data_IF_400812930085
#
_entry.id   IF_400812930085
#
_cell.length_a   1.000
_cell.length_b   1.000
_cell.length_c   1.000
_cell.angle_alpha   90.00
_cell.angle_beta   90.00
_cell.angle_gamma   90.00
#
_symmetry.space_group_name_H-M   'P 1'
#
loop_
_entity.id
_entity.type
_entity.pdbx_description
1 polymer ?
#
# COMPACT_ATOMS: atom_id res chain seq x y z
N UNK A 1 15.55 34.72 -8.10
CA UNK A 1 16.36 33.91 -9.22
C UNK A 1 16.74 35.35 -9.66
N UNK A 2 18.32 35.33 -10.36
CA UNK A 2 18.78 35.44 -10.93
C UNK A 2 18.46 35.71 -12.36
N UNK A 3 17.68 36.20 -13.27
CA UNK A 3 17.35 35.95 -14.55
C UNK A 3 18.65 36.48 -15.76
N UNK A 4 19.09 35.00 -16.32
CA UNK A 4 20.25 35.50 -16.93
C UNK A 4 19.86 35.25 -18.67
N UNK A 5 20.09 36.50 -18.90
CA UNK A 5 20.62 36.15 -20.39
C UNK A 5 21.04 35.29 -21.34
N UNK A 6 20.50 34.67 -22.11
CA UNK A 6 21.38 33.33 -23.13
C UNK A 6 21.15 34.03 -24.46
N UNK A 7 22.59 34.50 -25.19
CA UNK A 7 22.43 34.84 -26.46
C UNK A 7 22.72 33.54 -27.13
N UNK A 8 22.05 34.00 -28.82
CA UNK A 8 22.29 32.86 -29.92
C UNK A 8 23.14 32.29 -29.91
N UNK A 9 23.87 32.00 -29.56
CA UNK A 9 25.32 31.25 -29.46
C UNK A 9 25.09 30.39 -28.11
N UNK A 10 25.13 31.10 -27.05
CA UNK A 10 25.03 30.11 -26.17
C UNK A 10 23.73 29.45 -26.16
N UNK A 11 22.42 29.67 -26.90
CA UNK A 11 21.48 28.84 -26.64
C UNK A 11 21.62 27.45 -27.64
N UNK A 12 22.66 27.85 -28.52
CA UNK A 12 23.25 26.80 -29.58
C UNK A 12 23.99 26.22 -28.66
N UNK A 13 24.56 26.84 -28.34
CA UNK A 13 25.97 25.53 -27.23
C UNK A 13 25.65 24.81 -25.93
N UNK A 14 24.58 25.69 -25.16
CA UNK A 14 24.00 25.08 -24.04
C UNK A 14 23.36 23.67 -24.22
N UNK A 15 23.29 23.18 -25.55
CA UNK A 15 22.30 22.06 -25.04
C UNK A 15 20.56 22.04 -25.75
N UNK A 16 20.39 20.90 -26.25
CA UNK A 16 18.92 20.64 -26.71
C UNK A 16 17.69 21.14 -26.06
N UNK A 17 16.84 22.23 -26.94
CA UNK A 17 15.94 23.05 -25.84
C UNK A 17 14.71 22.31 -26.40
N UNK A 18 14.23 21.85 -25.40
CA UNK A 18 13.05 20.77 -25.47
C UNK A 18 11.95 22.18 -25.51
N UNK A 19 10.67 22.22 -26.24
CA UNK A 19 9.91 22.83 -25.84
C UNK A 19 8.38 22.72 -24.78
N UNK A 20 8.52 23.23 -23.76
CA UNK A 20 7.45 22.85 -22.82
C UNK A 20 6.07 22.30 -23.35
N UNK A 21 5.73 23.31 -24.19
CA UNK A 21 4.00 22.67 -24.70
C UNK A 21 3.95 21.27 -25.31
N UNK A 22 5.16 20.88 -25.29
CA UNK A 22 4.60 19.51 -26.40
C UNK A 22 4.75 18.31 -25.06
N UNK A 23 5.51 18.61 -23.96
CA UNK A 23 5.43 17.40 -22.71
C UNK A 23 4.02 17.13 -22.46
N UNK A 24 4.26 15.84 -21.93
CA UNK A 24 3.45 15.53 -21.27
C UNK A 24 3.45 14.31 -20.25
N UNK A 25 2.83 14.15 -19.22
CA UNK A 25 3.38 13.15 -18.35
C UNK A 25 3.33 11.67 -18.88
N UNK A 26 4.41 11.09 -18.35
CA UNK A 26 4.87 9.64 -18.87
C UNK A 26 5.96 9.77 -20.32
N UNK A 27 6.39 11.06 -20.53
CA UNK A 27 7.18 11.18 -21.61
C UNK A 27 8.91 10.62 -21.30
N UNK A 28 9.09 10.13 -22.57
CA UNK A 28 10.14 9.33 -21.95
C UNK A 28 11.38 10.31 -22.72
N UNK A 29 12.52 10.64 -22.37
CA UNK A 29 13.85 11.54 -22.65
C UNK A 29 15.10 10.56 -22.72
N UNK A 30 15.46 10.15 -24.17
CA UNK A 30 16.99 9.93 -24.45
C UNK A 30 17.67 10.33 -24.66
N UNK A 31 18.78 10.15 -24.46
CA UNK A 31 20.33 10.88 -24.49
C UNK A 31 21.14 10.45 -24.48
N UNK A 32 22.41 10.45 -25.51
CA UNK A 32 23.75 10.54 -26.03
C UNK A 32 24.52 11.62 -25.00
N UNK A 33 24.95 10.94 -23.50
CA UNK A 33 25.79 12.03 -22.67
C UNK A 33 27.18 12.01 -23.39
N UNK A 34 28.31 12.89 -23.00
CA UNK A 34 29.42 13.19 -23.51
C UNK A 34 30.54 12.44 -22.89
N UNK A 35 30.20 11.84 -21.72
CA UNK A 35 30.67 11.09 -20.76
C UNK A 35 31.60 9.59 -20.95
N UNK A 36 32.79 9.25 -20.62
CA UNK A 36 33.27 7.84 -20.74
C UNK A 36 32.13 6.87 -20.45
N UNK A 37 31.22 6.97 -19.29
CA UNK A 37 30.54 5.79 -19.17
C UNK A 37 29.16 6.43 -20.21
N UNK A 38 28.56 7.25 -20.70
CA UNK A 38 27.80 7.23 -21.96
C UNK A 38 28.32 6.19 -22.80
N UNK A 39 29.95 6.14 -23.45
CA UNK A 39 30.39 5.75 -24.39
C UNK A 39 30.31 4.09 -24.29
N UNK A 40 30.33 3.34 -23.04
CA UNK A 40 30.50 2.46 -22.42
C UNK A 40 28.90 1.72 -22.59
N UNK A 41 27.68 2.72 -21.89
CA UNK A 41 26.29 2.22 -22.13
C UNK A 41 26.66 1.60 -23.83
N UNK A 42 26.85 2.64 -24.34
CA UNK A 42 26.40 2.71 -26.22
C UNK A 42 26.61 1.71 -26.31
N UNK A 43 27.97 1.21 -26.40
CA UNK A 43 28.78 0.03 -26.75
C UNK A 43 28.18 -1.42 -26.28
N UNK A 44 28.10 -1.47 -24.86
CA UNK A 44 27.49 -2.22 -24.17
C UNK A 44 25.77 -2.39 -24.97
N UNK A 45 24.88 -1.45 -24.87
CA UNK A 45 23.28 -1.71 -25.72
C UNK A 45 22.90 -2.06 -27.46
N UNK A 46 24.37 -1.50 -27.69
CA UNK A 46 24.36 -1.75 -29.56
C UNK A 46 23.83 -0.55 -30.06
N UNK A 47 22.83 0.73 -29.28
CA UNK A 47 22.63 1.60 -30.07
C UNK A 47 23.12 3.05 -29.41
N UNK A 48 22.36 3.88 -30.01
CA UNK A 48 23.16 5.18 -30.30
C UNK A 48 22.65 6.38 -28.74
N UNK A 49 21.88 5.83 -27.60
CA UNK A 49 21.30 6.14 -26.73
C UNK A 49 22.04 5.63 -25.09
N UNK A 50 22.43 6.24 -24.04
CA UNK A 50 23.30 5.59 -23.16
C UNK A 50 22.40 5.90 -21.52
N UNK A 51 21.26 6.47 -21.99
CA UNK A 51 20.53 6.95 -20.57
C UNK A 51 18.77 7.62 -21.34
N UNK A 52 18.15 7.17 -20.34
CA UNK A 52 16.62 7.22 -20.21
C UNK A 52 16.21 7.76 -19.68
N UNK A 53 15.35 8.92 -18.99
CA UNK A 53 14.54 9.46 -18.45
C UNK A 53 13.07 9.76 -18.42
N UNK A 54 12.24 10.03 -17.52
CA UNK A 54 10.81 10.17 -17.74
C UNK A 54 9.96 11.42 -17.07
N UNK A 55 9.39 11.90 -17.70
CA UNK A 55 8.62 13.23 -17.00
C UNK A 55 7.34 12.54 -16.80
N UNK A 56 7.58 12.97 -15.25
CA UNK A 56 6.13 12.26 -14.59
C UNK A 56 5.50 13.56 -13.39
N UNK A 57 4.39 13.75 -12.73
CA UNK A 57 3.73 14.39 -11.54
C UNK A 57 4.89 14.17 -10.57
N UNK A 58 5.47 15.68 -10.13
CA UNK A 58 6.02 15.27 -8.52
C UNK A 58 4.81 14.46 -7.60
N UNK A 59 5.05 14.17 -6.54
CA UNK A 59 4.52 13.24 -5.40
C UNK A 59 3.38 13.89 -4.43
N UNK A 60 4.05 15.37 -4.58
CA UNK A 60 2.78 15.93 -3.88
C UNK A 60 1.54 16.14 -4.41
N UNK A 61 0.43 15.83 -3.28
CA UNK A 61 -1.18 15.75 -3.88
C UNK A 61 -1.10 17.80 -4.93
N UNK A 62 -0.31 18.20 -4.50
CA UNK A 62 -0.75 19.80 -4.52
C UNK A 62 0.06 20.32 -5.84
N UNK A 63 0.85 19.68 -6.17
CA UNK A 63 1.97 19.77 -7.19
C UNK A 63 1.40 19.00 -8.64
N UNK A 64 0.85 20.09 -9.70
CA UNK A 64 0.63 19.25 -10.76
C UNK A 64 1.44 19.30 -12.32
N UNK A 65 3.13 19.99 -11.83
CA UNK A 65 4.09 20.12 -12.70
C UNK A 65 4.56 18.93 -12.82
N UNK A 66 5.34 18.87 -14.34
CA UNK A 66 5.87 17.55 -14.86
C UNK A 66 7.38 17.65 -14.15
N UNK A 67 7.97 16.86 -13.80
CA UNK A 67 9.52 16.76 -13.17
C UNK A 67 10.33 15.87 -13.94
N UNK A 68 11.97 15.83 -14.36
CA UNK A 68 12.36 14.58 -15.07
C UNK A 68 12.56 14.12 -13.39
N UNK A 69 12.37 12.28 -13.76
CA UNK A 69 13.09 11.57 -12.68
C UNK A 69 13.82 11.07 -14.02
N UNK A 70 14.93 10.78 -13.00
CA UNK A 70 16.02 9.95 -13.71
C UNK A 70 16.99 9.30 -12.91
N UNK A 71 17.49 7.85 -13.14
CA UNK A 71 18.74 7.39 -12.21
C UNK A 71 19.77 7.60 -12.65
N UNK A 72 21.00 8.61 -12.19
CA UNK A 72 21.98 8.40 -13.00
C UNK A 72 22.92 8.15 -11.65
N UNK A 73 24.14 8.55 -11.85
CA UNK A 73 25.68 8.05 -11.01
C UNK A 73 25.53 9.43 -9.77
N UNK A 74 24.89 10.26 -9.82
CA UNK A 74 23.97 10.96 -8.68
C UNK A 74 23.20 10.46 -7.89
N UNK A 75 22.43 9.24 -8.31
CA UNK A 75 21.33 8.62 -7.54
C UNK A 75 19.83 8.85 -8.41
N UNK A 76 19.09 8.39 -7.92
CA UNK A 76 17.42 8.01 -8.34
C UNK A 76 16.38 9.33 -7.76
N UNK A 77 15.67 10.29 -9.08
CA UNK A 77 15.25 11.41 -8.34
C UNK A 77 14.80 12.51 -9.07
N UNK A 78 14.29 13.79 -8.79
CA UNK A 78 13.62 14.38 -9.75
C UNK A 78 15.30 15.10 -10.38
N UNK A 79 15.44 15.74 -11.37
CA UNK A 79 15.64 16.80 -12.19
C UNK A 79 15.50 17.77 -11.92
N UNK A 80 15.88 19.08 -11.36
CA UNK A 80 15.11 20.15 -11.63
C UNK A 80 15.45 21.36 -12.91
N UNK A 81 14.79 21.04 -14.03
CA UNK A 81 14.61 22.28 -15.00
C UNK A 81 13.86 22.76 -14.82
N UNK A 82 14.68 24.16 -14.37
CA UNK A 82 13.78 25.54 -14.56
C UNK A 82 13.69 25.93 -16.15
N UNK A 83 12.31 26.64 -16.50
CA UNK A 83 12.16 26.36 -17.95
C UNK A 83 12.57 27.81 -18.48
N UNK A 84 13.35 27.81 -19.39
CA UNK A 84 13.68 29.13 -20.09
C UNK A 84 12.87 29.77 -21.04
N UNK A 85 12.57 31.42 -21.02
CA UNK A 85 11.85 31.70 -22.22
C UNK A 85 13.08 32.23 -23.35
N UNK A 86 12.29 32.01 -24.64
CA UNK A 86 12.83 32.38 -25.85
C UNK A 86 12.18 33.34 -26.37
N UNK A 87 12.80 34.18 -26.88
CA UNK A 87 12.38 35.93 -27.49
C UNK A 87 13.05 35.50 -28.76
N UNK A 88 12.01 35.83 -29.81
CA UNK A 88 12.71 35.69 -31.28
C UNK A 88 12.33 37.23 -31.67
N UNK A 89 12.72 37.74 -32.27
CA UNK A 89 12.27 39.54 -33.23
C UNK A 89 11.40 39.42 -33.47
N UNK A 90 10.39 40.35 -33.70
CA UNK A 90 9.09 40.18 -34.15
C UNK A 90 7.55 39.11 -33.62
N UNK A 91 8.34 38.31 -32.32
CA UNK A 91 7.18 38.29 -31.75
C UNK A 91 7.03 38.36 -30.57
N UNK A 92 5.68 38.65 -30.02
CA UNK A 92 5.23 38.99 -28.69
C UNK A 92 5.46 38.79 -27.33
N UNK A 93 4.95 37.53 -27.65
CA UNK A 93 5.04 35.98 -26.33
C UNK A 93 6.63 35.46 -26.64
N UNK A 94 6.87 34.69 -25.38
CA UNK A 94 8.15 33.79 -25.24
C UNK A 94 7.44 32.65 -25.31
N UNK A 95 8.16 31.79 -25.96
CA UNK A 95 8.11 30.21 -26.01
C UNK A 95 8.93 29.80 -24.97
N UNK A 96 8.14 28.99 -24.02
CA UNK A 96 8.63 28.17 -22.89
C UNK A 96 9.50 26.84 -22.91
N UNK A 97 10.88 26.75 -23.10
CA UNK A 97 11.45 25.78 -22.86
C UNK A 97 12.24 25.35 -21.91
N UNK A 98 12.74 23.73 -21.83
CA UNK A 98 13.56 23.05 -21.16
C UNK A 98 14.82 23.03 -21.58
N UNK A 99 16.25 23.35 -21.38
CA UNK A 99 17.43 23.49 -21.91
C UNK A 99 18.12 21.62 -21.07
N UNK A 100 18.09 20.92 -21.73
CA UNK A 100 18.44 19.39 -21.38
C UNK A 100 19.60 19.53 -20.88
N UNK A 101 20.81 19.24 -19.91
CA UNK A 101 21.53 19.12 -19.14
C UNK A 101 22.60 18.71 -19.77
N UNK A 102 23.87 19.13 -19.39
CA UNK A 102 25.47 17.97 -20.09
C UNK A 102 25.66 18.06 -21.44
N UNK A 103 24.83 19.27 -22.66
CA UNK A 103 25.22 18.88 -23.79
C UNK A 103 24.92 17.73 -24.54
N UNK A 104 24.17 16.50 -24.89
CA UNK A 104 24.29 15.62 -25.25
C UNK A 104 24.43 15.28 -26.79
N UNK A 105 25.03 14.48 -27.15
CA UNK A 105 25.43 14.19 -28.34
C UNK A 105 24.41 13.60 -29.64
N UNK A 106 23.67 13.39 -28.87
CA UNK A 106 22.37 13.04 -29.68
C UNK A 106 21.22 12.74 -28.58
N UNK A 107 19.68 13.14 -28.50
CA UNK A 107 18.31 13.54 -28.10
C UNK A 107 17.59 12.58 -28.83
N UNK A 108 16.01 12.03 -27.85
CA UNK A 108 15.18 12.19 -28.48
C UNK A 108 13.83 12.25 -27.51
N UNK A 109 12.86 12.42 -27.71
CA UNK A 109 11.89 12.73 -27.06
C UNK A 109 10.68 11.38 -27.48
N UNK A 110 10.28 10.43 -26.87
CA UNK A 110 9.16 9.46 -26.95
C UNK A 110 8.09 9.84 -26.15
N UNK A 111 7.11 8.90 -26.37
CA UNK A 111 5.60 8.93 -25.57
C UNK A 111 4.91 7.46 -26.00
N UNK A 112 4.16 7.27 -25.27
CA UNK A 112 3.18 6.03 -25.15
C UNK A 112 2.06 6.38 -25.48
N UNK A 113 1.61 5.55 -26.86
CA UNK A 113 0.47 6.30 -27.06
C UNK A 113 -0.97 6.04 -26.27
N UNK A 114 -0.71 5.18 -25.02
CA UNK A 114 -1.95 4.82 -24.65
C UNK A 114 -2.27 5.76 -23.82
N UNK A 115 -0.76 6.99 -23.22
CA UNK A 115 -0.81 7.74 -22.11
C UNK A 115 -1.61 8.43 -22.54
N UNK A 116 -2.29 9.27 -23.14
CA UNK A 116 -3.28 10.03 -23.38
C UNK A 116 -4.32 9.66 -22.93
N UNK A 117 -4.91 8.51 -22.52
CA UNK A 117 -6.05 7.61 -22.09
C UNK A 117 -6.05 7.56 -20.88
N UNK A 118 -5.05 7.77 -19.81
CA UNK A 118 -4.48 7.15 -18.52
C UNK A 118 -5.37 8.78 -17.58
N UNK A 119 -5.91 8.49 -16.79
CA UNK A 119 -6.47 8.96 -16.32
C UNK A 119 -5.24 10.26 -15.16
N UNK A 120 -5.39 11.13 -14.72
CA UNK A 120 -4.17 12.04 -13.67
C UNK A 120 -4.03 11.88 -12.47
N UNK A 121 -5.14 11.24 -12.06
CA UNK A 121 -4.92 10.36 -10.73
C UNK A 121 -4.22 8.98 -10.63
N UNK A 122 -4.29 8.41 -11.58
CA UNK A 122 -3.85 6.60 -11.87
C UNK A 122 -2.33 7.53 -12.63
N UNK A 123 -2.09 8.23 -13.45
CA UNK A 123 -0.10 8.77 -13.22
C UNK A 123 -0.05 9.15 -12.15
N UNK A 124 -0.74 10.18 -11.75
CA UNK A 124 0.21 10.32 -10.02
C UNK A 124 0.23 9.40 -8.98
N UNK A 125 -0.30 8.18 -9.06
CA UNK A 125 -0.33 6.90 -8.21
C UNK A 125 0.99 6.12 -9.01
N UNK A 126 1.05 5.75 -10.35
CA UNK A 126 2.16 5.23 -10.39
C UNK A 126 3.41 6.44 -10.51
N UNK A 127 3.59 7.43 -10.78
CA UNK A 127 4.70 8.37 -10.13
C UNK A 127 5.31 8.22 -8.54
N UNK A 128 4.58 7.83 -7.25
CA UNK A 128 4.04 8.14 -6.17
C UNK A 128 4.59 6.29 -6.00
N UNK A 129 4.05 5.83 -6.21
CA UNK A 129 4.87 4.23 -6.29
C UNK A 129 6.36 3.94 -6.82
N UNK A 130 6.55 5.19 -7.82
CA UNK A 130 7.82 4.70 -8.18
C UNK A 130 9.01 5.58 -7.32
N UNK A 131 8.64 7.10 -6.90
CA UNK A 131 9.15 7.68 -5.36
C UNK A 131 9.01 6.91 -4.42
N UNK A 132 8.27 6.25 -4.05
CA UNK A 132 8.27 5.28 -2.41
C UNK A 132 9.29 4.18 -2.59
N UNK A 133 9.19 3.25 -4.26
CA UNK A 133 9.94 1.97 -3.89
C UNK A 133 11.79 2.74 -4.52
N UNK A 134 11.99 3.79 -5.20
CA UNK A 134 13.48 3.95 -5.99
C UNK A 134 13.77 4.95 -5.42
N UNK A 135 13.32 5.92 -4.94
CA UNK A 135 13.88 7.78 -5.32
C UNK A 135 14.47 7.48 -4.00
N UNK A 136 15.54 8.49 -4.05
CA UNK A 136 16.90 8.32 -2.96
C UNK A 136 17.60 7.07 -2.74
N UNK A 137 17.42 5.93 -3.69
CA UNK A 137 18.48 5.04 -4.07
C UNK A 137 20.25 5.10 -4.72
N UNK A 138 21.36 5.07 -4.53
CA UNK A 138 21.86 5.06 -5.66
C UNK A 138 22.11 4.14 -6.61
N UNK A 139 22.65 4.95 -7.61
CA UNK A 139 22.46 3.81 -9.11
C UNK A 139 22.76 2.42 -8.67
N UNK A 140 22.19 1.65 -10.00
CA UNK A 140 21.81 0.14 -10.24
C UNK A 140 23.71 -0.22 -10.00
N UNK A 141 24.53 -1.05 -9.57
CA UNK A 141 25.66 -1.46 -10.10
C UNK A 141 25.72 -1.98 -11.64
N UNK A 142 26.88 -1.39 -12.43
CA UNK A 142 26.68 -1.33 -13.56
C UNK A 142 26.78 -2.98 -14.29
N UNK A 143 27.30 -3.88 -13.72
CA UNK A 143 26.91 -5.21 -14.36
C UNK A 143 26.15 -5.65 -14.23
N UNK A 144 24.47 -5.14 -13.57
CA UNK A 144 23.21 -5.75 -13.68
C UNK A 144 22.71 -5.82 -15.18
N UNK A 145 23.28 -3.70 -15.59
CA UNK A 145 22.85 -3.32 -16.92
C UNK A 145 23.60 -3.91 -18.16
N UNK A 146 24.59 -5.10 -18.07
CA UNK A 146 25.08 -5.80 -18.84
C UNK A 146 23.94 -6.99 -19.13
N UNK A 147 23.69 -7.54 -18.33
CA UNK A 147 22.83 -9.02 -18.19
C UNK A 147 21.33 -8.13 -18.40
N UNK A 148 21.02 -7.20 -19.01
CA UNK A 148 20.05 -6.77 -19.81
C UNK A 148 20.21 -6.51 -21.49
N UNK A 149 21.87 -6.95 -21.93
CA UNK A 149 22.10 -7.14 -23.36
C UNK A 149 22.37 -8.24 -23.68
N UNK A 150 21.74 -8.98 -25.01
CA UNK A 150 22.36 -9.73 -25.78
C UNK A 150 23.62 -9.38 -26.60
N UNK A 151 24.69 -9.99 -26.28
CA UNK A 151 26.22 -9.91 -26.49
C UNK A 151 26.93 -11.55 -26.65
N UNK A 152 27.76 -11.25 -27.89
CA UNK A 152 28.61 -12.55 -28.50
C UNK A 152 29.93 -12.50 -27.10
N UNK A 153 30.09 -13.97 -26.53
CA UNK A 153 30.30 -14.08 -25.11
C UNK A 153 32.03 -13.66 -24.78
N UNK A 154 32.67 -13.59 -26.64
CA UNK A 154 33.79 -12.60 -26.04
C UNK A 154 34.14 -11.31 -25.59
N UNK A 155 32.85 -10.12 -25.78
CA UNK A 155 32.91 -8.86 -25.71
C UNK A 155 32.21 -8.72 -24.53
N UNK A 156 31.50 -9.84 -24.14
CA UNK A 156 31.20 -9.97 -22.91
C UNK A 156 31.87 -10.09 -21.69
N UNK A 157 32.80 -10.31 -21.60
CA UNK A 157 33.54 -11.02 -20.49
C UNK A 157 34.53 -9.30 -20.59
N UNK A 158 34.75 -8.91 -21.74
CA UNK A 158 35.60 -7.07 -21.24
C UNK A 158 35.16 -6.60 -21.11
N UNK A 159 33.57 -6.33 -21.40
CA UNK A 159 32.42 -5.18 -21.14
C UNK A 159 32.42 -5.14 -19.12
N UNK A 160 32.14 -6.66 -19.32
CA UNK A 160 31.62 -7.13 -17.62
C UNK A 160 32.94 -6.75 -16.84
N UNK A 161 34.29 -7.38 -17.14
CA UNK A 161 35.00 -6.69 -16.36
C UNK A 161 35.89 -5.20 -16.61
N UNK A 162 35.24 -4.03 -17.02
CA UNK A 162 35.76 -2.91 -17.38
C UNK A 162 34.59 -2.30 -16.20
N UNK A 163 32.79 -3.17 -16.67
CA UNK A 163 32.12 -2.53 -15.64
C UNK A 163 32.26 -2.66 -14.15
N UNK A 164 32.87 -4.11 -13.86
CA UNK A 164 33.38 -4.20 -12.28
C UNK A 164 34.77 -3.40 -12.30
N UNK A 165 35.55 -3.17 -12.71
CA UNK A 165 36.54 -2.33 -12.42
C UNK A 165 35.98 -0.59 -12.13
N UNK A 166 34.43 -0.18 -12.92
CA UNK A 166 33.95 1.33 -12.17
C UNK A 166 33.52 1.32 -11.63
N UNK A 167 33.09 0.08 -11.14
CA UNK A 167 31.94 -0.74 -9.56
C UNK A 167 32.63 -0.42 -8.66
N UNK A 168 34.05 -1.02 -8.62
CA UNK A 168 35.07 -1.09 -7.80
C UNK A 168 35.65 0.29 -7.22
N UNK A 169 35.84 1.14 -8.54
CA UNK A 169 36.03 2.45 -7.97
C UNK A 169 35.05 3.73 -7.39
N UNK A 170 33.87 3.17 -7.42
CA UNK A 170 32.54 4.13 -7.21
C UNK A 170 32.37 3.57 -5.43
N UNK A 171 32.59 4.63 -4.88
CA UNK A 171 32.26 4.94 -3.56
C UNK A 171 31.36 5.86 -3.20
N UNK A 172 30.13 4.73 -2.98
CA UNK A 172 28.49 5.28 -2.75
C UNK A 172 28.39 4.75 -1.38
N UNK A 173 27.48 5.39 -0.75
CA UNK A 173 27.50 5.27 0.65
C UNK A 173 25.20 4.91 0.64
N UNK A 174 24.30 4.09 0.27
CA UNK A 174 22.89 3.92 0.39
C UNK A 174 22.70 2.68 -0.33
N UNK A 175 21.65 2.10 -0.09
CA UNK A 175 20.73 1.32 -0.75
C UNK A 175 21.23 1.49 -2.03
N UNK A 176 21.27 0.40 -3.01
CA UNK A 176 21.26 0.30 -4.44
C UNK A 176 19.98 0.21 -5.51
N UNK A 177 19.87 1.13 -6.27
CA UNK A 177 18.60 1.27 -6.74
C UNK A 177 18.51 0.76 -7.84
N UNK A 178 17.87 1.46 -9.00
CA UNK A 178 17.70 1.10 -10.66
C UNK A 178 18.04 1.49 -11.54
N UNK A 179 18.86 1.24 -12.31
CA UNK A 179 19.65 1.71 -13.72
C UNK A 179 18.15 2.58 -14.28
N UNK A 180 19.12 4.11 -15.11
CA UNK A 180 18.14 4.80 -16.00
C UNK A 180 16.97 3.95 -16.80
N UNK A 181 16.96 3.10 -17.71
CA UNK A 181 15.99 2.37 -18.26
C UNK A 181 15.18 1.49 -17.20
N UNK A 182 15.70 0.65 -16.65
CA UNK A 182 14.66 -0.29 -15.02
C UNK A 182 13.85 1.05 -14.46
N UNK A 183 14.21 2.17 -14.20
CA UNK A 183 12.89 3.06 -13.62
C UNK A 183 12.14 3.67 -14.37
N UNK A 184 12.37 3.95 -15.82
CA UNK A 184 11.33 4.05 -16.97
C UNK A 184 10.94 3.07 -17.16
N UNK A 185 11.02 1.83 -17.34
CA UNK A 185 10.25 0.32 -17.84
C UNK A 185 9.32 0.37 -16.42
N UNK A 186 10.00 0.47 -14.98
CA UNK A 186 9.08 0.30 -13.43
C UNK A 186 8.05 1.35 -13.67
N UNK A 187 8.13 2.45 -13.84
CA UNK A 187 7.04 3.33 -13.85
C UNK A 187 5.79 2.82 -14.72
N UNK A 188 6.29 2.48 -16.12
CA UNK A 188 4.69 1.79 -17.49
C UNK A 188 4.42 0.65 -16.54
N UNK A 189 5.15 -0.32 -15.71
CA UNK A 189 4.71 -1.36 -15.06
C UNK A 189 3.86 -1.22 -13.82
N UNK A 190 4.36 0.06 -13.02
CA UNK A 190 3.59 0.49 -12.59
C UNK A 190 1.85 1.05 -12.60
N UNK A 191 1.75 1.49 -13.80
CA UNK A 191 1.16 2.14 -14.98
C UNK A 191 -0.36 1.47 -15.10
N UNK A 192 0.27 0.10 -15.17
CA UNK A 192 -0.18 -1.45 -16.15
C UNK A 192 -0.35 -1.03 -17.06
N UNK A 193 0.46 -0.33 -18.27
CA UNK A 193 0.81 0.03 -19.40
C UNK A 193 1.93 -0.89 -19.98
N UNK A 194 1.74 -1.82 -21.14
CA UNK A 194 2.36 -2.41 -21.84
C UNK A 194 3.33 -1.34 -22.94
N UNK A 195 4.84 -1.62 -22.41
CA UNK A 195 5.94 -1.20 -23.36
C UNK A 195 6.62 -1.76 -24.21
N UNK A 196 6.29 -2.86 -24.06
CA UNK A 196 6.47 -4.33 -25.09
C UNK A 196 5.71 -5.33 -25.55
N UNK A 197 5.52 -5.60 -26.74
CA UNK A 197 4.70 -6.49 -27.25
C UNK A 197 4.85 -8.12 -26.49
N UNK A 198 6.52 -7.96 -26.72
CA UNK A 198 6.36 -9.48 -25.34
C UNK A 198 6.61 -8.66 -23.82
N UNK A 199 6.66 -9.34 -22.99
CA UNK A 199 6.57 -9.49 -21.81
C UNK A 199 8.16 -9.23 -21.23
N UNK A 200 8.43 -7.97 -20.52
CA UNK A 200 9.66 -7.78 -20.43
C UNK A 200 9.48 -7.54 -18.74
N UNK A 201 10.64 -7.90 -18.22
CA UNK A 201 10.69 -7.08 -16.56
C UNK A 201 11.48 -5.73 -16.98
N UNK A 202 11.13 -5.09 -15.81
CA UNK A 202 11.57 -3.60 -15.79
C UNK A 202 13.17 -4.00 -15.58
N UNK A 203 14.18 -4.81 -15.37
CA UNK A 203 15.81 -5.03 -15.24
C UNK A 203 15.60 -5.42 -15.76
N UNK A 204 15.18 -6.12 -16.88
CA UNK A 204 15.72 -6.65 -18.38
C UNK A 204 15.88 -5.21 -19.52
N UNK A 205 15.59 -4.07 -19.41
CA UNK A 205 14.99 -3.42 -20.45
C UNK A 205 16.18 -2.27 -20.22
N UNK A 206 17.24 -2.34 -21.33
CA UNK A 206 17.88 -1.40 -21.68
C UNK A 206 17.70 0.13 -22.19
N UNK A 207 18.46 1.22 -22.45
CA UNK A 207 17.96 2.21 -23.12
C UNK A 207 17.62 2.81 -24.37
N UNK A 208 18.16 1.38 -25.45
CA UNK A 208 17.73 1.45 -26.35
C UNK A 208 16.74 0.31 -26.99
N UNK A 209 16.66 -0.15 -26.19
CA UNK A 209 15.34 -1.32 -25.92
C UNK A 209 14.29 -0.42 -26.32
N UNK A 210 13.92 1.09 -26.03
CA UNK A 210 13.00 2.12 -26.26
C UNK A 210 12.70 2.37 -27.77
N UNK A 211 13.55 1.89 -28.48
CA UNK A 211 13.72 2.26 -29.88
C UNK A 211 13.59 1.26 -30.79
N UNK A 212 13.34 0.06 -30.31
CA UNK A 212 13.30 -1.53 -30.88
C UNK A 212 11.54 -1.27 -31.72
N UNK A 213 11.54 -1.71 -32.31
CA UNK A 213 10.36 -2.24 -32.93
C UNK A 213 9.16 -2.85 -32.60
N UNK A 214 9.55 -3.42 -31.32
CA UNK A 214 9.03 -4.56 -30.41
C UNK A 214 8.25 -3.78 -29.47
N UNK A 215 8.91 -2.07 -29.22
CA UNK A 215 8.37 -1.42 -28.37
C UNK A 215 6.92 -0.12 -28.55
N UNK A 216 6.02 -0.15 -28.04
CA UNK A 216 5.15 0.83 -28.25
C UNK A 216 5.15 2.33 -28.40
N UNK A 217 6.55 2.66 -27.59
CA UNK A 217 7.16 4.28 -27.53
C UNK A 217 7.25 4.58 -29.22
N UNK A 218 6.60 5.91 -29.69
CA UNK A 218 6.89 6.93 -30.51
C UNK A 218 7.27 8.21 -30.32
N UNK A 219 8.36 8.08 -31.61
CA UNK A 219 8.86 9.88 -31.33
C UNK A 219 7.92 11.03 -31.30
N UNK A 220 7.83 12.14 -30.24
CA UNK A 220 7.69 13.43 -30.34
C UNK A 220 7.99 14.12 -31.66
N UNK A 221 6.95 13.94 -32.31
CA UNK A 221 7.39 15.32 -33.70
C UNK A 221 7.44 16.62 -33.59
N UNK A 222 8.33 17.42 -33.51
CA UNK A 222 9.01 18.63 -33.42
C UNK A 222 8.97 19.35 -31.81
N UNK A 223 9.55 17.87 -30.62
CA UNK A 223 9.50 18.29 -29.07
C UNK A 223 10.41 19.37 -29.05
N UNK A 224 11.67 18.80 -29.45
CA UNK A 224 12.91 20.21 -29.59
C UNK A 224 12.90 21.22 -30.42
N UNK A 225 13.60 22.49 -30.31
CA UNK A 225 13.47 23.83 -31.06
C UNK A 225 14.92 23.56 -31.81
N UNK A 226 14.69 23.36 -33.29
CA UNK A 226 15.50 23.67 -34.60
C UNK A 226 16.69 25.41 -33.97
N UNK A 227 17.86 25.04 -33.41
CA UNK A 227 18.42 26.04 -32.48
C UNK A 227 19.22 26.68 -33.88
N UNK A 228 19.49 25.51 -35.38
CA UNK A 228 20.61 26.41 -36.34
C UNK A 228 19.13 27.07 -36.99
N UNK A 229 18.12 27.20 -37.23
CA UNK A 229 17.23 27.65 -37.79
C UNK A 229 16.59 29.10 -36.93
N UNK A 230 17.48 29.40 -36.06
CA UNK A 230 16.73 30.77 -35.17
C UNK A 230 17.21 31.24 -35.88
N UNK A 231 16.17 32.14 -35.32
CA UNK A 231 16.75 34.21 -36.55
C UNK A 231 17.79 35.00 -35.64
N UNK A 232 18.30 35.93 -36.70
CA UNK A 232 19.32 36.65 -35.56
C UNK A 232 18.71 37.43 -34.79
N UNK A 233 19.59 37.28 -33.85
CA UNK A 233 19.11 38.51 -32.45
C UNK A 233 17.81 37.68 -31.57
N UNK A 234 17.45 36.36 -31.90
CA UNK A 234 17.01 36.09 -30.51
C UNK A 234 17.28 35.64 -29.63
N UNK A 235 17.16 35.52 -28.18
CA UNK A 235 17.92 35.51 -26.82
C UNK A 235 16.93 34.63 -26.35
N UNK A 236 17.89 34.03 -25.00
CA UNK A 236 16.64 33.50 -24.13
C UNK A 236 17.11 34.25 -22.49
N UNK A 237 15.60 33.88 -21.85
CA UNK A 237 15.79 34.74 -20.21
C UNK A 237 15.34 33.24 -19.45
N UNK A 238 16.50 33.10 -18.63
CA UNK A 238 15.97 31.62 -17.36
C UNK A 238 17.26 31.92 -16.38
N UNK A 239 17.70 30.70 -15.49
CA UNK A 239 18.13 30.38 -14.51
C UNK A 239 19.64 29.67 -15.51
N UNK A 240 20.72 29.55 -15.08
CA UNK A 240 21.68 28.64 -14.96
C UNK A 240 21.25 27.39 -14.72
N UNK A 241 21.00 26.35 -15.77
CA UNK A 241 21.34 24.87 -15.84
C UNK A 241 21.64 24.24 -14.11
N UNK A 242 20.80 23.94 -13.43
CA UNK A 242 21.88 23.11 -12.23
C UNK A 242 22.37 21.57 -12.76
N UNK A 243 23.28 21.00 -12.97
CA UNK A 243 23.80 20.16 -13.01
C UNK A 243 23.58 19.40 -12.02
N UNK A 244 23.22 17.94 -12.12
CA UNK A 244 22.42 17.18 -10.69
C UNK A 244 23.67 16.30 -9.83
N UNK A 245 24.89 16.93 -10.66
CA UNK A 245 26.30 16.36 -10.04
C UNK A 245 26.62 16.92 -9.14
N UNK A 246 26.21 16.55 -7.67
CA UNK A 246 26.39 16.72 -6.52
C UNK A 246 25.13 17.40 -5.91
N UNK A 247 24.12 17.80 -6.41
CA UNK A 247 22.91 17.51 -5.64
C UNK A 247 23.09 17.39 -4.22
N UNK A 248 23.12 18.72 -3.20
CA UNK A 248 23.01 18.47 -1.84
C UNK A 248 21.84 17.66 -1.70
N UNK A 249 21.22 18.11 -1.39
CA UNK A 249 19.71 17.49 -1.37
C UNK A 249 19.24 15.78 -1.79
N UNK A 250 19.86 15.82 -3.13
CA UNK A 250 19.60 14.38 -2.80
C UNK A 250 20.11 13.41 -2.83
N UNK A 251 21.49 13.43 -1.90
CA UNK A 251 22.61 13.01 -1.35
C UNK A 251 22.28 13.31 0.02
N UNK A 252 21.25 14.25 0.57
CA UNK A 252 21.53 13.89 2.04
C UNK A 252 20.01 12.75 1.90
N UNK A 253 19.08 13.17 1.57
CA UNK A 253 17.67 12.06 1.19
C UNK A 253 18.61 10.50 1.04
N UNK A 254 19.62 10.83 0.19
CA UNK A 254 19.81 9.29 -0.02
C UNK A 254 20.95 8.50 1.09
N UNK A 255 21.47 9.70 2.19
CA UNK A 255 21.85 9.17 3.38
C UNK A 255 21.13 8.38 4.19
N UNK A 256 19.70 9.21 4.64
CA UNK A 256 18.57 9.09 5.05
C UNK A 256 17.90 7.98 4.56
N UNK A 257 17.52 7.18 3.48
CA UNK A 257 16.68 6.26 2.74
C UNK A 257 16.95 5.21 3.55
N UNK A 258 17.87 4.80 3.66
CA UNK A 258 18.60 3.40 4.47
C UNK A 258 17.15 3.69 6.15
N UNK A 259 17.79 4.85 6.73
CA UNK A 259 16.72 4.47 8.30
C UNK A 259 15.41 4.63 7.99
N UNK A 260 15.23 5.57 7.09
CA UNK A 260 13.42 5.46 6.66
C UNK A 260 13.04 3.99 6.18
N UNK A 261 13.58 2.79 5.03
CA UNK A 261 13.41 1.97 4.87
C UNK A 261 13.47 0.82 6.25
N UNK A 262 14.09 1.20 6.74
CA UNK A 262 14.46 0.30 8.51
C UNK A 262 13.52 0.62 9.47
N UNK A 263 12.73 1.64 9.44
CA UNK A 263 11.86 2.24 10.45
C UNK A 263 10.61 1.41 9.53
N UNK A 264 10.49 2.04 8.39
CA UNK A 264 9.18 1.34 7.70
C UNK A 264 9.28 -0.27 7.69
N UNK A 265 10.24 -1.12 7.54
CA UNK A 265 10.37 -2.42 7.50
C UNK A 265 9.96 -3.08 9.37
N UNK A 266 10.62 -2.16 10.54
CA UNK A 266 10.08 -2.40 11.23
C UNK A 266 8.49 -2.01 12.01
N UNK A 267 8.05 -1.00 11.22
CA UNK A 267 6.50 -0.30 11.43
C UNK A 267 5.54 -2.07 10.69
N UNK A 268 6.17 -2.34 9.50
CA UNK A 268 5.12 -3.38 9.27
C UNK A 268 5.37 -4.70 9.71
N UNK A 269 6.25 -5.13 10.71
CA UNK A 269 6.69 -6.10 11.38
C UNK A 269 5.80 -6.20 12.71
N UNK A 270 5.69 -5.10 12.78
CA UNK A 270 4.95 -4.47 14.25
C UNK A 270 3.45 -4.87 13.96
N UNK A 271 2.68 -4.05 12.72
CA UNK A 271 1.12 -4.39 12.41
C UNK A 271 1.20 -5.81 12.18
N UNK A 272 2.08 -6.64 11.39
CA UNK A 272 1.94 -8.07 10.92
C UNK A 272 1.91 -9.50 11.54
N UNK A 273 2.72 -8.59 12.83
CA UNK A 273 2.98 -9.58 14.11
C UNK A 273 1.59 -9.29 14.79
N UNK A 274 0.88 -8.26 14.88
CA UNK A 274 -0.47 -8.17 15.75
C UNK A 274 -1.51 -8.24 14.86
N UNK A 275 -1.73 -8.58 13.28
CA UNK A 275 -2.81 -8.68 13.16
C UNK A 275 -2.56 -10.68 12.88
N UNK A 276 -1.25 -11.28 13.21
CA UNK A 276 -1.02 -12.45 13.19
C UNK A 276 -1.79 -12.99 14.71
N UNK A 277 -1.30 -12.28 15.54
CA UNK A 277 -2.24 -12.75 16.76
C UNK A 277 -3.80 -12.51 17.08
N UNK A 278 -4.24 -11.61 16.47
CA UNK A 278 -5.31 -11.64 16.33
C UNK A 278 -6.41 -12.88 15.58
N UNK A 279 -6.04 -12.87 14.37
CA UNK A 279 -6.73 -14.05 13.65
C UNK A 279 -6.55 -15.44 14.92
N UNK A 280 -5.04 -15.51 15.20
CA UNK A 280 -5.23 -16.95 16.35
C UNK A 280 -6.08 -16.43 17.64
N UNK A 281 -6.49 -15.23 17.93
CA UNK A 281 -7.39 -14.96 19.17
C UNK A 281 -8.82 -15.58 18.19
N UNK A 282 -9.16 -15.01 17.28
CA UNK A 282 -10.93 -15.36 16.95
C UNK A 282 -10.49 -16.98 16.50
N UNK A 283 -9.82 -17.41 16.25
CA UNK A 283 -9.53 -18.60 15.85
C UNK A 283 -10.01 -19.92 17.07
N UNK A 284 -9.30 -19.71 17.82
CA UNK A 284 -9.49 -20.06 19.36
C UNK A 284 -10.46 -19.88 20.14
N UNK A 285 -11.38 -18.63 19.79
CA UNK A 285 -12.29 -18.31 19.95
C UNK A 285 -13.61 -19.26 19.30
N UNK A 286 -13.77 -19.12 18.51
CA UNK A 286 -14.14 -20.10 17.23
C UNK A 286 -14.31 -21.74 17.70
N UNK A 287 -13.06 -22.26 17.84
CA UNK A 287 -12.99 -23.37 18.96
C UNK A 287 -13.67 -23.34 20.21
N UNK A 288 -13.90 -22.32 21.18
CA UNK A 288 -14.66 -22.45 22.00
C UNK A 288 -16.12 -22.23 22.29
N UNK A 289 -16.18 -21.53 20.62
CA UNK A 289 -17.59 -21.47 20.99
C UNK A 289 -18.46 -22.73 20.65
N UNK A 290 -18.21 -23.42 19.94
CA UNK A 290 -18.57 -24.95 19.70
C UNK A 290 -18.86 -25.63 20.85
N UNK A 291 -17.92 -25.40 22.31
CA UNK A 291 -17.97 -25.88 23.21
C UNK A 291 -19.12 -25.45 24.06
N UNK A 292 -19.00 -24.17 23.91
CA UNK A 292 -20.19 -23.42 24.84
C UNK A 292 -21.20 -23.45 23.97
N UNK A 293 -21.54 -23.51 22.96
CA UNK A 293 -22.66 -23.75 22.26
C UNK A 293 -23.42 -24.99 22.57
N UNK A 294 -22.93 -25.82 22.36
CA UNK A 294 -23.23 -27.52 23.05
C UNK A 294 -23.48 -27.38 24.29
N UNK A 295 -23.06 -26.78 25.57
CA UNK A 295 -23.40 -26.94 27.19
C UNK A 295 -24.41 -25.78 27.39
N UNK A 296 -24.71 -24.88 26.31
CA UNK A 296 -26.35 -24.51 25.85
C UNK A 296 -27.50 -25.12 25.48
N UNK A 297 -27.13 -26.16 24.67
CA UNK A 297 -27.84 -27.01 24.07
C UNK A 297 -28.70 -28.12 25.35
N UNK A 298 -27.34 -28.83 25.57
CA UNK A 298 -27.71 -29.76 26.41
C UNK A 298 -28.56 -29.22 28.06
N UNK A 299 -28.10 -27.84 28.49
CA UNK A 299 -29.00 -26.73 29.21
C UNK A 299 -30.18 -26.86 29.17
N UNK A 300 -31.12 -26.53 27.59
CA UNK A 300 -31.69 -26.58 27.68
C UNK A 300 -32.55 -27.80 27.21
N UNK A 301 -32.32 -28.47 26.50
CA UNK A 301 -33.03 -30.22 26.70
C UNK A 301 -33.04 -30.92 28.18
N UNK A 302 -31.94 -30.49 29.28
CA UNK A 302 -32.70 -30.60 30.40
C UNK A 302 -33.79 -29.91 31.35
N UNK A 303 -33.73 -28.71 31.03
CA UNK A 303 -34.59 -27.54 31.28
C UNK A 303 -35.88 -28.05 31.00
N UNK A 304 -36.20 -28.51 29.95
CA UNK A 304 -37.71 -29.10 28.87
C UNK A 304 -37.99 -30.36 29.44
N UNK A 305 -37.04 -31.14 29.78
CA UNK A 305 -37.16 -32.63 30.71
C UNK A 305 -37.78 -32.01 31.79
N UNK A 306 -37.18 -31.15 32.65
CA UNK A 306 -37.72 -30.71 33.41
C UNK A 306 -39.44 -29.88 33.63
N UNK A 307 -39.66 -29.62 32.11
CA UNK A 307 -40.99 -28.54 32.34
C UNK A 307 -40.78 -27.09 32.45
N UNK A 308 -39.75 -26.68 32.90
CA UNK A 308 -39.70 -25.72 33.35
C UNK A 308 -39.72 -24.34 32.31
N UNK A 309 -40.55 -24.00 31.57
CA UNK A 309 -40.81 -22.94 30.51
C UNK A 309 -40.17 -21.51 30.59
N UNK A 310 -39.96 -21.35 31.86
CA UNK A 310 -39.25 -19.89 31.87
C UNK A 310 -37.86 -19.74 32.09
N UNK A 311 -37.22 -21.56 32.22
CA UNK A 311 -35.75 -21.70 32.60
C UNK A 311 -35.35 -21.80 31.00
N UNK A 312 -36.23 -22.50 30.29
CA UNK A 312 -36.14 -22.79 28.79
C UNK A 312 -35.53 -21.46 28.05
N UNK A 313 -36.72 -20.22 28.18
CA UNK A 313 -36.88 -19.26 27.35
C UNK A 313 -35.36 -18.25 28.15
N UNK A 314 -35.15 -18.35 29.13
CA UNK A 314 -33.83 -17.44 29.55
C UNK A 314 -32.49 -18.05 28.62
N UNK A 315 -32.60 -19.48 28.86
CA UNK A 315 -31.01 -20.47 27.98
C UNK A 315 -31.43 -19.68 26.50
N UNK A 316 -32.88 -20.18 25.65
CA UNK A 316 -32.74 -19.48 24.48
C UNK A 316 -32.03 -18.51 24.38
N UNK A 317 -32.73 -17.39 25.03
CA UNK A 317 -32.11 -15.98 24.66
C UNK A 317 -30.51 -15.84 25.08
N UNK A 318 -30.24 -16.29 26.12
CA UNK A 318 -28.44 -16.44 26.60
C UNK A 318 -27.89 -17.31 25.18
N UNK A 319 -28.49 -18.20 24.66
CA UNK A 319 -27.69 -19.05 23.47
C UNK A 319 -27.94 -18.12 22.59
N UNK A 320 -28.73 -17.51 22.07
CA UNK A 320 -28.40 -16.54 20.83
C UNK A 320 -28.01 -15.36 20.97
N UNK A 321 -27.64 -14.72 21.50
CA UNK A 321 -26.99 -13.26 21.99
C UNK A 321 -25.42 -13.82 22.12
N UNK A 322 -24.89 -15.80 22.39
CA UNK A 322 -23.36 -16.05 22.26
C UNK A 322 -23.51 -16.41 20.67
N UNK A 323 -24.21 -16.95 20.15
CA UNK A 323 -24.35 -17.47 18.68
C UNK A 323 -23.95 -15.80 17.96
N UNK A 324 -24.93 -15.43 17.95
CA UNK A 324 -24.51 -13.64 17.78
C UNK A 324 -23.52 -13.08 17.87
N UNK A 325 -23.19 -12.79 18.81
CA UNK A 325 -21.40 -12.46 18.94
C UNK A 325 -20.33 -13.04 18.50
N UNK A 326 -20.31 -14.62 18.53
CA UNK A 326 -19.29 -15.49 17.88
C UNK A 326 -19.97 -15.27 16.53
N UNK A 327 -20.82 -14.44 15.53
CA UNK A 327 -21.24 -14.71 14.60
C UNK A 327 -20.53 -13.62 14.15
N UNK A 328 -20.52 -12.24 14.98
CA UNK A 328 -20.19 -11.10 14.41
C UNK A 328 -18.81 -11.07 14.56
N UNK A 329 -18.23 -11.48 15.33
CA UNK A 329 -16.45 -11.92 15.38
C UNK A 329 -16.42 -12.67 14.05
N UNK A 330 -17.12 -13.57 13.67
CA UNK A 330 -16.10 -14.26 12.33
C UNK A 330 -16.28 -13.35 11.19
N UNK A 331 -17.44 -13.11 11.06
CA UNK A 331 -17.80 -11.72 10.07
C UNK A 331 -17.04 -10.37 10.10
N UNK A 332 -16.39 -9.90 11.32
CA UNK A 332 -15.55 -9.02 10.94
C UNK A 332 -14.15 -9.50 10.76
N UNK A 333 -13.74 -10.93 10.77
CA UNK A 333 -12.54 -11.01 10.59
C UNK A 333 -12.88 -11.20 8.92
N UNK A 334 -13.51 -11.89 8.49
CA UNK A 334 -13.82 -12.32 6.89
C UNK A 334 -13.77 -10.81 6.23
N UNK A 335 -14.37 -9.62 6.84
CA UNK A 335 -14.41 -8.38 5.76
C UNK A 335 -13.07 -7.67 6.41
N UNK A 336 -12.29 -7.90 7.48
CA UNK A 336 -11.11 -7.42 7.88
C UNK A 336 -10.07 -7.31 6.64
N UNK A 337 -9.88 -8.95 6.09
CA UNK A 337 -9.08 -9.43 5.55
C UNK A 337 -9.61 -8.68 3.90
N UNK A 338 -10.80 -8.74 3.58
CA UNK A 338 -11.09 -8.11 2.29
C UNK A 338 -10.74 -6.83 2.60
N UNK A 339 -11.08 -5.86 2.63
CA UNK A 339 -10.46 -4.73 3.05
C UNK A 339 -9.11 -4.27 3.15
N UNK A 340 -8.24 -4.31 3.59
CA UNK A 340 -6.81 -4.22 3.57
C UNK A 340 -6.25 -5.20 2.00
N UNK A 341 -7.18 -5.33 1.13
CA UNK A 341 -7.14 -5.65 -0.39
C UNK A 341 -7.76 -4.57 -1.18
N UNK A 342 -7.89 -3.32 -0.39
CA UNK A 342 -8.51 -2.35 -1.46
C UNK A 342 -7.95 -1.03 -1.25
N UNK A 343 -7.32 -0.12 -1.75
CA UNK A 343 -6.96 0.96 -2.52
C UNK A 343 -7.89 1.79 -1.78
N UNK A 344 -7.73 2.18 -0.65
CA UNK A 344 -8.51 3.35 0.08
C UNK A 344 -7.55 4.70 1.02
N UNK A 345 -8.44 5.73 1.30
CA UNK A 345 -8.08 6.75 1.86
C UNK A 345 -7.20 6.26 3.17
N UNK A 346 -5.98 7.37 3.48
CA UNK A 346 -5.64 6.74 5.16
C UNK A 346 -7.34 6.75 6.45
N UNK A 347 -7.93 8.20 6.13
CA UNK A 347 -8.46 8.13 7.18
C UNK A 347 -9.96 7.16 6.90
N UNK A 348 -10.45 6.63 5.61
CA UNK A 348 -11.12 5.62 5.66
C UNK A 348 -10.68 4.25 6.75
N UNK A 349 -9.42 4.20 6.54
CA UNK A 349 -8.46 2.75 7.06
C UNK A 349 -8.69 3.29 8.81
N UNK A 350 -8.48 4.18 8.99
CA UNK A 350 -8.28 4.53 10.18
C UNK A 350 -10.18 4.40 10.57
N UNK A 351 -10.99 5.10 10.28
CA UNK A 351 -12.44 5.03 10.82
C UNK A 351 -12.39 3.50 11.06
N UNK A 352 -12.31 2.70 9.90
CA UNK A 352 -12.61 1.26 9.45
C UNK A 352 -12.15 0.69 11.13
N UNK A 353 -10.75 0.51 11.29
CA UNK A 353 -9.97 -0.17 12.37
C UNK A 353 -10.89 0.43 13.69
N UNK A 354 -11.19 1.24 13.93
CA UNK A 354 -11.83 1.82 14.83
C UNK A 354 -13.49 1.34 15.05
N UNK A 355 -14.08 1.38 13.96
CA UNK A 355 -15.16 0.64 13.87
C UNK A 355 -15.15 -1.10 14.61
N UNK A 356 -14.49 -1.58 13.72
CA UNK A 356 -13.74 -3.00 13.79
C UNK A 356 -13.39 -3.75 15.12
N UNK A 357 -12.82 -2.64 15.81
CA UNK A 357 -12.07 -2.62 17.32
C UNK A 357 -13.64 -2.81 17.99
N UNK A 358 -14.01 -1.65 18.04
CA UNK A 358 -15.48 -1.32 18.56
C UNK A 358 -16.70 -2.95 18.41
N UNK A 359 -16.47 -2.97 17.32
CA UNK A 359 -17.44 -4.40 17.15
C UNK A 359 -16.98 -5.65 17.84
N UNK A 360 -15.49 -5.50 17.88
CA UNK A 360 -14.90 -6.78 18.41
C UNK A 360 -15.01 -7.08 19.45
N UNK A 361 -14.75 -6.00 20.49
CA UNK A 361 -15.09 -5.99 22.03
C UNK A 361 -16.21 -5.69 21.95
N UNK A 362 -17.51 -5.88 21.60
CA UNK A 362 -19.17 -5.53 21.86
C UNK A 362 -19.14 -6.79 21.43
N UNK A 363 -18.54 -7.92 20.67
CA UNK A 363 -18.66 -9.38 20.30
C UNK A 363 -18.05 -10.00 21.55
N UNK A 364 -17.03 -9.92 21.73
CA UNK A 364 -16.33 -10.23 23.10
C UNK A 364 -17.01 -10.12 24.36
N UNK A 365 -17.99 -9.22 24.68
CA UNK A 365 -18.48 -8.77 25.70
C UNK A 365 -20.00 -9.39 25.67
N UNK A 366 -20.58 -9.60 24.35
CA UNK A 366 -22.28 -10.81 24.44
C UNK A 366 -22.05 -12.13 24.67
N UNK A 367 -20.53 -12.64 24.29
CA UNK A 367 -20.25 -14.30 24.26
C UNK A 367 -20.01 -14.24 25.91
N UNK A 368 -19.24 -13.29 26.39
CA UNK A 368 -19.19 -13.19 27.93
C UNK A 368 -20.31 -13.27 28.91
N UNK A 369 -20.89 -12.19 28.26
CA UNK A 369 -22.12 -12.28 29.52
C UNK A 369 -23.17 -13.57 29.50
N UNK A 370 -23.47 -14.16 28.30
CA UNK A 370 -24.25 -15.12 27.94
C UNK A 370 -23.47 -15.96 28.62
N UNK A 371 -22.53 -16.46 28.84
CA UNK A 371 -21.59 -17.80 28.74
C UNK A 371 -21.67 -17.43 30.29
N UNK A 372 -21.53 -16.33 31.47
CA UNK A 372 -21.99 -16.17 32.56
C UNK A 372 -23.26 -16.18 33.35
N UNK A 373 -24.18 -15.46 32.33
CA UNK A 373 -25.63 -16.21 32.57
C UNK A 373 -26.35 -17.00 32.49
N UNK A 374 -25.41 -18.20 31.52
CA UNK A 374 -25.44 -19.96 31.82
C UNK A 374 -25.26 -20.51 32.92
N UNK A 375 -23.90 -20.17 33.69
CA UNK A 375 -23.39 -20.30 34.75
C UNK A 375 -24.43 -20.33 35.99
N UNK A 376 -25.10 -19.28 35.74
CA UNK A 376 -25.92 -18.48 36.94
C UNK A 376 -27.32 -19.48 36.90
N UNK A 377 -27.57 -19.58 35.50
CA UNK A 377 -29.06 -20.18 35.32
C UNK A 377 -28.95 -21.88 36.09
N UNK A 378 -27.68 -22.19 35.40
CA UNK A 378 -27.57 -23.84 35.66
C UNK A 378 -27.11 -24.06 37.66
N UNK A 379 -26.85 -23.08 38.34
CA UNK A 379 -26.61 -22.86 39.91
C UNK A 379 -27.95 -22.73 40.01
N UNK A 380 -29.14 -21.99 39.47
CA UNK A 380 -29.68 -21.77 40.08
C UNK A 380 -30.89 -22.56 40.33
N UNK A 381 -30.95 -23.13 39.07
CA UNK A 381 -31.81 -24.46 38.67
C UNK A 381 -31.49 -25.91 39.83
N UNK A 382 -29.93 -25.60 39.91
CA UNK A 382 -29.58 -26.89 40.76
C UNK A 382 -29.77 -26.63 42.33
N UNK A 383 -29.65 -25.32 42.40
CA UNK A 383 -30.56 -24.92 44.18
C UNK A 383 -31.70 -25.22 44.10
N UNK A 384 -33.03 -24.92 42.92
CA UNK A 384 -34.27 -25.21 42.87
C UNK A 384 -34.67 -26.38 43.00
N UNK A 385 -33.72 -27.52 42.16
CA UNK A 385 -34.27 -28.57 42.28
C UNK A 385 -33.73 -29.63 43.48
N UNK A 386 -33.03 -29.15 44.40
CA UNK A 386 -32.66 -30.17 45.38
C UNK A 386 -33.77 -29.79 46.54
N UNK A 387 -34.24 -28.63 46.60
CA UNK A 387 -35.42 -27.71 47.03
C UNK A 387 -36.62 -28.58 46.60
N UNK A 388 -37.14 -28.92 45.48
CA UNK A 388 -37.96 -29.50 44.81
C UNK A 388 -38.40 -30.94 45.52
N UNK A 389 -36.87 -31.71 44.96
CA UNK A 389 -36.91 -33.18 45.54
C UNK A 389 -37.03 -33.56 46.84
N UNK A 390 -36.69 -32.62 48.17
CA UNK A 390 -36.96 -31.92 49.56
C UNK A 390 -38.31 -32.10 49.74
N UNK A 391 -39.09 -31.72 48.95
CA UNK A 391 -40.72 -31.13 49.33
C UNK A 391 -41.29 -32.37 48.98
N UNK A 392 -41.44 -33.25 47.52
CA UNK A 392 -41.98 -34.06 47.34
C UNK A 392 -41.38 -35.56 48.22
N UNK A 393 -39.71 -36.07 48.88
CA UNK A 393 -39.90 -37.03 49.32
C UNK A 393 -38.89 -36.68 50.48
N UNK A 394 -38.65 -37.44 51.66
CA UNK A 394 -37.70 -37.30 52.19
C UNK A 394 -36.39 -37.81 51.59
N UNK A 395 -35.24 -37.62 51.26
CA UNK A 395 -33.95 -37.94 50.74
C UNK A 395 -33.34 -38.69 51.95
N UNK A 396 -32.85 -39.80 51.52
CA UNK A 396 -32.07 -40.90 52.45
C UNK A 396 -30.95 -40.21 52.73
N UNK A 397 -30.03 -40.65 53.70
CA UNK A 397 -28.93 -40.22 54.04
C UNK A 397 -27.38 -39.91 53.50
N UNK A 398 -27.45 -40.62 52.16
CA UNK A 398 -26.97 -40.86 51.53
C UNK A 398 -27.11 -39.41 50.13
N UNK A 399 -28.02 -39.74 49.93
CA UNK A 399 -28.53 -37.99 49.17
C UNK A 399 -28.34 -37.03 49.66
N UNK A 400 -28.70 -37.47 51.06
CA UNK A 400 -28.84 -35.83 51.84
C UNK A 400 -27.11 -35.28 51.81
N UNK A 401 -25.91 -36.28 52.02
CA UNK A 401 -25.01 -36.13 51.84
C UNK A 401 -24.30 -35.73 50.81
N UNK A 402 -24.70 -36.37 49.93
CA UNK A 402 -24.61 -35.86 48.24
C UNK A 402 -24.91 -33.93 48.03
N UNK A 403 -26.42 -34.13 48.51
CA UNK A 403 -26.98 -32.55 48.27
C UNK A 403 -26.05 -31.60 48.72
N UNK A 404 -25.61 -31.65 50.43
CA UNK A 404 -24.85 -31.09 50.49
C UNK A 404 -23.52 -30.71 49.96
N UNK A 405 -22.92 -32.43 49.83
CA UNK A 405 -21.87 -31.41 48.99
C UNK A 405 -21.73 -30.66 47.70
N UNK A 406 -22.63 -30.81 46.76
CA UNK A 406 -23.28 -30.25 45.61
C UNK A 406 -23.92 -28.86 46.09
N UNK A 407 -24.73 -28.43 47.55
CA UNK A 407 -24.97 -27.29 47.08
C UNK A 407 -23.85 -26.52 48.21
N UNK A 408 -22.48 -27.10 49.05
CA UNK A 408 -21.56 -26.21 49.22
C UNK A 408 -20.40 -25.90 48.09
N UNK A 409 -20.72 -26.68 47.14
CA UNK A 409 -19.91 -26.62 45.64
C UNK A 409 -20.53 -25.65 44.52
N UNK A 410 -21.76 -25.55 44.27
CA UNK A 410 -22.53 -24.99 43.93
C UNK A 410 -22.39 -23.05 44.61
N UNK A 411 -22.77 -22.79 46.02
CA UNK A 411 -22.83 -21.69 46.50
C UNK A 411 -21.37 -21.05 46.44
N UNK A 412 -19.86 -21.79 46.56
CA UNK A 412 -18.76 -21.14 46.25
C UNK A 412 -18.64 -20.60 44.59
N UNK A 413 -19.12 -21.24 43.61
CA UNK A 413 -19.46 -20.53 42.22
C UNK A 413 -20.29 -19.77 42.79
N UNK A 414 -21.85 -19.48 43.01
CA UNK A 414 -21.83 -18.64 43.32
C UNK A 414 -21.36 -17.47 43.28
N UNK A 415 -20.67 -17.34 44.52
CA UNK A 415 -20.34 -16.29 45.16
C UNK A 415 -19.14 -15.62 44.12
N UNK A 416 -18.54 -16.48 43.13
CA UNK A 416 -17.80 -16.10 42.38
C UNK A 416 -18.89 -15.16 41.34
N UNK A 417 -20.04 -15.73 40.92
CA UNK A 417 -20.62 -15.11 39.53
C UNK A 417 -21.92 -14.81 39.77
N UNK A 418 -22.14 -14.21 40.98
CA UNK A 418 -23.31 -13.34 41.84
C UNK A 418 -23.81 -11.61 41.26
N UNK A 419 -22.29 -11.31 40.85
CA UNK A 419 -21.85 -9.71 41.57
C UNK A 419 -21.76 -9.18 39.91
N UNK A 420 -22.02 -9.92 38.73
CA UNK A 420 -21.98 -8.76 37.73
C UNK A 420 -23.08 -8.18 36.83
N UNK A 421 -23.40 -7.08 36.84
CA UNK A 421 -24.66 -5.91 36.21
C UNK A 421 -25.64 -6.74 35.01
N UNK A 422 -26.66 -6.43 34.61
CA UNK A 422 -27.67 -6.51 33.78
C UNK A 422 -26.99 -5.52 31.99
N UNK A 423 -25.64 -5.92 32.26
CA UNK A 423 -24.69 -5.10 31.06
C UNK A 423 -25.09 -5.70 30.00
N UNK A 424 -25.81 -6.87 29.70
CA UNK A 424 -26.26 -6.65 27.63
C UNK A 424 -27.37 -5.80 27.41
N UNK A 425 -27.95 -5.30 28.19
CA UNK A 425 -28.91 -3.57 28.04
C UNK A 425 -27.57 -2.45 28.01
N UNK A 426 -26.94 -2.14 28.75
CA UNK A 426 -26.33 -1.04 28.16
C UNK A 426 -25.34 -1.10 27.13
N UNK A 427 -24.72 -2.44 26.91
CA UNK A 427 -23.88 -2.74 25.69
C UNK A 427 -25.04 -2.87 24.45
N UNK A 428 -26.17 -2.65 24.13
CA UNK A 428 -27.37 -2.51 23.21
C UNK A 428 -27.06 -1.10 23.29
N UNK A 429 -27.03 0.11 23.66
CA UNK A 429 -26.91 1.37 24.03
C UNK A 429 -25.93 2.04 22.86
N UNK A 430 -25.10 1.10 24.18
CA UNK A 430 -23.26 1.51 23.41
C UNK A 430 -22.98 1.42 21.82
N UNK A 431 -23.83 0.38 21.26
CA UNK A 431 -23.93 -0.36 19.82
C UNK A 431 -24.30 1.26 18.63
N UNK A 432 -25.25 1.50 19.55
CA UNK A 432 -25.87 2.62 18.29
C UNK A 432 -25.12 4.57 19.16
N UNK A 433 -24.33 4.30 19.67
CA UNK A 433 -23.52 5.41 19.48
C UNK A 433 -22.09 5.86 18.78
N UNK A 434 -22.87 5.52 17.01
CA UNK A 434 -21.91 5.83 15.73
C UNK A 434 -21.60 7.41 15.55
N UNK A 435 -21.82 8.33 16.37
CA UNK A 435 -21.97 9.34 16.28
C UNK A 435 -20.97 10.54 15.69
N UNK A 436 -19.65 9.76 15.49
CA UNK A 436 -18.16 10.12 14.89
C UNK A 436 -17.54 9.21 13.92
N UNK A 437 -18.29 8.07 13.54
CA UNK A 437 -17.82 7.36 12.52
C UNK A 437 -17.92 8.36 10.89
N UNK A 438 -17.32 8.12 9.60
CA UNK A 438 -17.42 8.78 8.95
C UNK A 438 -18.15 7.67 7.89
N UNK A 439 -19.14 8.15 6.80
CA UNK A 439 -20.11 7.57 6.09
C UNK A 439 -19.89 5.79 5.48
N UNK A 440 -18.36 5.86 4.93
CA UNK A 440 -17.53 4.43 4.91
C UNK A 440 -17.94 3.34 6.02
N UNK A 441 -17.31 4.00 7.07
CA UNK A 441 -17.45 3.26 8.11
C UNK A 441 -18.54 2.99 8.52
N UNK A 442 -19.52 3.84 8.74
CA UNK A 442 -20.78 3.42 8.78
C UNK A 442 -21.69 2.32 8.02
N UNK A 443 -21.35 2.73 6.63
CA UNK A 443 -21.70 1.71 5.61
C UNK A 443 -21.33 -0.12 5.87
N UNK A 444 -19.82 0.38 6.29
CA UNK A 444 -18.75 -1.10 6.99
C UNK A 444 -19.51 -1.63 8.16
N UNK A 445 -20.33 -0.97 8.98
CA UNK A 445 -20.50 -1.47 9.98
C UNK A 445 -22.02 -2.23 9.52
N UNK A 446 -23.22 -1.20 8.92
CA UNK A 446 -24.04 -1.89 8.32
C UNK A 446 -23.95 -3.14 7.27
N UNK A 447 -22.97 -3.01 6.49
CA UNK A 447 -22.64 -4.68 5.97
C UNK A 447 -22.44 -5.50 6.89
N UNK A 448 -21.79 -5.52 7.78
CA UNK A 448 -21.12 -6.32 8.96
C UNK A 448 -22.14 -7.04 9.28
N UNK A 449 -22.86 -6.15 9.78
CA UNK A 449 -24.21 -6.50 10.90
C UNK A 449 -25.16 -7.25 10.01
N UNK A 450 -25.70 -6.73 9.14
CA UNK A 450 -26.73 -7.25 8.00
C UNK A 450 -25.92 -9.04 7.63
N UNK A 451 -24.62 -9.00 7.29
CA UNK A 451 -24.41 -9.98 6.95
C UNK A 451 -24.61 -11.14 8.16
N UNK A 452 -23.73 -10.71 9.45
CA UNK A 452 -24.23 -11.31 10.34
C UNK A 452 -25.37 -12.28 10.64
N UNK A 453 -26.31 -11.03 10.77
CA UNK A 453 -27.83 -11.62 10.75
C UNK A 453 -28.29 -12.46 9.94
N UNK A 454 -27.86 -12.44 8.57
CA UNK A 454 -28.13 -13.42 7.49
C UNK A 454 -27.42 -14.47 7.96
N UNK A 455 -26.36 -14.37 8.29
CA UNK A 455 -25.50 -16.43 8.35
C UNK A 455 -26.13 -16.36 9.88
N UNK A 456 -26.97 -16.19 10.86
CA UNK A 456 -27.89 -16.71 11.91
C UNK A 456 -28.89 -17.29 11.38
N UNK A 457 -29.82 -16.71 10.62
CA UNK A 457 -30.44 -17.25 9.83
C UNK A 457 -30.66 -18.70 9.14
N UNK A 458 -29.31 -18.14 8.48
CA UNK A 458 -29.21 -19.52 7.47
C UNK A 458 -28.73 -20.94 8.41
N UNK A 459 -27.85 -20.42 9.62
CA UNK A 459 -27.40 -21.40 10.48
C UNK A 459 -28.66 -21.44 11.37
N UNK A 460 -29.89 -21.30 11.24
CA UNK A 460 -30.65 -21.58 12.02
C UNK A 460 -32.37 -22.69 11.26
N UNK A 461 -32.20 -22.55 10.21
CA UNK A 461 -32.83 -23.21 8.97
C UNK A 461 -32.26 -24.83 8.60
N UNK A 462 -30.97 -24.84 9.37
CA UNK A 462 -30.58 -26.06 9.27
C UNK A 462 -30.13 -26.84 10.95
#
# INVERSE_FOLDING_TARGET
>A
MLNIKFDLNELRSNGPLLRKSKLQPGDVLLVRGNTPFSSLIVNMSGGEYSHAAIWIPGGDANFTDLFLAESDTAGVGFTQIIPMGIYQVGRQTAEMVYCIPGNPKAWVLLRHPDCKNIDAIQMRQASIQLQINDFFKTYSPLPRLLETVVLPNSYHIVLKGLAQTFEYCRVDKGTRGTFCSELVATFFSNLGVELFSSIRAPHTVSPNDFLSPDCRLNVVADAFIDTDNLAPGTYGYGSIVQDRKNDPYLRAMIKRRDFTDQLSATVNTIVNNLHKERTKLVEKQTELATIIEDQFIQSIEQAQEWDNSSEVEKLLYCATIYKYGNCLLQCLDENDNRLHSLTTSSEDINSWNEANESLQCIAFGMMYHAQRSLIRIKILSGLRRIREIHSISKPSIVERSKFKHFRLKILKEWKTYKHESNAPSDFQQSLLETDNLSEQAQFYVYDVIQKTCQNLINKSAH
#
